data_IF_953834631873
#
_entry.id   IF_953834631873
#
_cell.length_a   1.000
_cell.length_b   1.000
_cell.length_c   1.000
_cell.angle_alpha   90.00
_cell.angle_beta   90.00
_cell.angle_gamma   90.00
#
_symmetry.space_group_name_H-M   'P 1'
#
loop_
_entity.id
_entity.type
_entity.pdbx_description
1 polymer ?
#
# COMPACT_ATOMS: atom_id res chain seq x y z
N UNK A 1 0.26 -9.43 11.86
CA UNK A 1 0.49 -8.39 11.27
C UNK A 1 -1.04 -7.42 10.21
N UNK A 2 -0.86 -6.27 10.28
CA UNK A 2 -2.19 -5.73 10.17
C UNK A 2 -1.37 -4.88 8.32
N UNK A 3 -1.91 -5.30 7.17
CA UNK A 3 -1.13 -4.83 6.04
C UNK A 3 -2.63 -3.88 5.81
N UNK A 4 -1.75 -2.71 5.16
CA UNK A 4 -3.67 -1.96 4.69
C UNK A 4 -2.68 -1.14 3.51
N UNK A 5 -3.35 -0.80 2.38
CA UNK A 5 -3.05 -0.27 0.55
C UNK A 5 -3.82 1.30 1.07
N UNK A 6 -3.03 2.43 0.77
CA UNK A 6 -3.21 3.64 0.83
C UNK A 6 -3.21 3.81 -0.65
N UNK A 7 -4.60 3.94 -1.21
CA UNK A 7 -5.03 4.39 -2.45
C UNK A 7 -6.00 5.11 -3.11
N UNK A 8 -6.12 5.08 -4.37
CA UNK A 8 -7.05 6.33 -4.85
C UNK A 8 -8.00 5.56 -6.06
N UNK A 9 -8.68 6.38 -6.35
CA UNK A 9 -9.61 5.98 -7.32
C UNK A 9 -9.05 6.08 -8.82
N UNK A 10 -8.89 5.11 -9.63
CA UNK A 10 -8.15 5.71 -10.81
C UNK A 10 -6.69 5.45 -10.85
N UNK A 11 -6.34 5.20 -10.06
CA UNK A 11 -5.20 5.22 -10.23
C UNK A 11 -4.36 3.60 -10.22
N UNK A 12 -3.56 3.63 -11.43
CA UNK A 12 -3.01 2.42 -12.07
C UNK A 12 -1.96 2.04 -11.56
N UNK A 13 -0.97 2.82 -10.59
CA UNK A 13 0.17 2.06 -9.45
C UNK A 13 -0.60 1.93 -8.44
N UNK A 14 -1.90 1.89 -8.09
CA UNK A 14 -2.30 1.55 -6.59
C UNK A 14 -3.07 0.06 -7.03
N UNK A 15 -3.73 -0.12 -8.07
CA UNK A 15 -4.11 -0.85 -8.98
C UNK A 15 -3.17 -2.25 -8.85
N UNK A 16 -1.64 -1.91 -9.72
CA UNK A 16 -0.37 -2.79 -9.42
C UNK A 16 -0.45 -3.40 -7.92
N UNK A 17 -0.24 -2.07 -6.83
CA UNK A 17 -0.05 -2.65 -5.65
C UNK A 17 -0.65 -3.51 -5.07
N UNK A 18 -1.96 -3.49 -5.31
CA UNK A 18 -2.81 -4.26 -4.82
C UNK A 18 -2.79 -5.88 -5.15
N UNK A 19 -2.41 -6.13 -6.45
CA UNK A 19 -2.41 -6.99 -7.06
C UNK A 19 -1.08 -7.95 -6.57
N UNK A 20 -0.04 -6.93 -6.39
CA UNK A 20 1.40 -7.39 -6.29
C UNK A 20 1.26 -8.20 -4.65
N UNK A 21 0.36 -7.29 -3.65
CA UNK A 21 0.54 -8.25 -2.59
C UNK A 21 -0.83 -9.18 -2.47
N UNK A 22 -1.77 -8.72 -3.46
CA UNK A 22 -2.69 -10.16 -3.36
C UNK A 22 -1.86 -11.42 -4.28
N UNK A 23 -0.67 -11.30 -4.72
CA UNK A 23 0.05 -12.70 -5.62
C UNK A 23 0.67 -13.14 -4.54
N UNK A 24 0.97 -12.09 -3.30
CA UNK A 24 1.91 -12.35 -2.24
C UNK A 24 1.44 -12.95 -1.48
N UNK A 25 -0.15 -13.35 -1.38
CA UNK A 25 -0.81 -13.93 -0.27
C UNK A 25 -1.59 -12.73 0.98
N UNK A 26 -1.38 -11.50 0.14
CA UNK A 26 -2.24 -10.72 1.53
C UNK A 26 -3.14 -10.20 1.03
N UNK A 27 -3.96 -9.83 1.76
CA UNK A 27 -5.34 -9.40 1.45
C UNK A 27 -5.34 -7.91 2.58
N UNK A 28 -4.93 -6.97 1.91
CA UNK A 28 -4.69 -5.89 2.26
C UNK A 28 -6.38 -5.02 2.32
N UNK A 29 -6.22 -4.10 4.09
CA UNK A 29 -7.32 -3.09 4.16
C UNK A 29 -6.81 -1.97 2.99
N UNK A 30 -8.23 -1.74 2.37
CA UNK A 30 -8.07 -0.42 1.69
C UNK A 30 -8.23 1.04 2.15
N UNK A 31 -7.30 2.10 1.93
CA UNK A 31 -7.96 2.93 2.60
C UNK A 31 -7.79 4.27 1.32
N UNK A 32 -8.55 4.83 1.57
CA UNK A 32 -9.15 5.63 0.24
C UNK A 32 -8.58 7.29 0.70
N UNK A 33 -7.39 7.46 0.05
CA UNK A 33 -6.51 8.47 0.43
C UNK A 33 -7.85 9.91 0.14
N UNK A 34 -8.86 9.46 -0.53
CA UNK A 34 -9.10 11.24 -0.50
C UNK A 34 -10.43 11.14 0.39
N UNK A 35 -11.01 10.12 0.90
CA UNK A 35 -11.89 10.07 1.71
C UNK A 35 -11.53 10.36 3.86
N UNK A 36 -10.00 10.55 3.39
CA UNK A 36 -9.88 11.19 5.14
C UNK A 36 -9.06 12.29 4.83
N UNK A 37 -9.09 13.79 5.88
CA UNK A 37 -8.28 14.35 5.66
C UNK A 37 -6.76 13.89 6.49
N UNK A 38 -6.63 13.61 7.00
CA UNK A 38 -5.13 12.99 7.66
C UNK A 38 -4.67 12.76 6.06
N UNK A 39 -5.26 11.29 6.13
CA UNK A 39 -4.24 10.45 5.25
C UNK A 39 -4.19 10.96 3.88
N UNK A 40 -4.72 12.33 3.30
CA UNK A 40 -4.91 13.16 2.14
C UNK A 40 -3.49 14.15 2.82
N UNK A 41 -3.61 14.71 3.78
CA UNK A 41 -2.65 15.34 4.29
C UNK A 41 -0.57 15.04 4.05
N UNK A 42 -1.36 13.36 4.42
CA UNK A 42 0.13 12.84 4.44
C UNK A 42 0.47 12.00 3.22
N UNK A 43 -0.45 11.58 2.12
CA UNK A 43 0.05 10.54 1.46
C UNK A 43 -0.96 10.91 -0.16
N UNK A 44 -1.40 12.29 -0.33
CA UNK A 44 -1.80 12.66 -1.40
C UNK A 44 -1.00 12.45 -3.34
N UNK A 45 0.30 12.70 -2.59
CA UNK A 45 0.99 12.81 -3.81
C UNK A 45 1.93 11.09 -3.91
N UNK A 46 1.95 10.49 -2.92
CA UNK A 46 2.43 9.50 -2.41
C UNK A 46 1.80 8.02 -2.97
N UNK A 47 0.45 7.98 -3.07
CA UNK A 47 -0.31 6.67 -3.39
C UNK A 47 0.42 6.05 -4.64
N UNK A 48 0.44 5.05 -4.56
CA UNK A 48 0.38 3.93 -3.57
C UNK A 48 0.78 3.94 -2.34
N UNK A 49 0.53 3.83 -0.78
CA UNK A 49 1.69 3.45 0.05
C UNK A 49 1.17 2.38 1.17
N UNK A 50 2.24 1.48 1.46
CA UNK A 50 1.46 -0.18 1.84
C UNK A 50 2.24 0.71 3.74
N UNK A 51 0.98 0.01 4.54
CA UNK A 51 1.28 0.07 6.03
C UNK A 51 1.07 -1.26 6.66
N UNK A 52 2.19 -1.46 7.35
CA UNK A 52 2.25 -2.16 7.93
C UNK A 52 2.02 -1.84 9.61
N UNK A 53 1.12 -2.49 10.15
CA UNK A 53 0.86 -2.28 11.90
C UNK A 53 1.18 -0.73 12.00
N UNK A 54 0.07 -0.31 11.03
CA UNK A 54 0.19 1.40 10.59
C UNK A 54 1.11 2.40 10.55
N UNK A 55 2.41 1.50 10.07
CA UNK A 55 3.70 2.00 9.59
C UNK A 55 3.86 2.48 8.17
N UNK A 56 4.45 3.48 7.74
CA UNK A 56 4.83 3.59 6.23
C UNK A 56 6.00 2.53 5.76
N UNK A 57 5.98 0.79 5.05
CA UNK A 57 6.68 0.04 4.78
C UNK A 57 6.92 0.24 3.18
N UNK A 58 5.97 1.09 1.96
CA UNK A 58 6.29 0.68 0.77
C UNK A 58 5.78 2.14 0.23
N UNK A 59 6.31 2.87 -0.53
CA UNK A 59 5.21 3.73 -1.64
C UNK A 59 5.39 4.06 -3.14
N UNK A 60 5.17 4.43 -3.83
CA UNK A 60 5.34 4.77 -5.23
C UNK A 60 5.13 3.35 -5.79
N UNK A 61 5.46 2.94 -6.58
CA UNK A 61 5.67 1.59 -7.29
C UNK A 61 6.22 0.32 -6.50
N UNK A 62 5.36 -0.21 -6.37
CA UNK A 62 4.76 -1.21 -5.28
C UNK A 62 4.90 -2.53 -6.26
N UNK A 63 6.37 -3.20 -6.17
CA UNK A 63 6.86 -5.08 -6.94
C UNK A 63 6.42 -5.98 -5.86
N UNK A 64 6.14 -7.34 -6.43
CA UNK A 64 6.86 -8.52 -5.85
C UNK A 64 7.64 -8.18 -4.73
N UNK A 65 8.47 -8.46 -5.30
CA UNK A 65 10.26 -8.76 -5.12
C UNK A 65 10.15 -7.61 -3.87
N UNK A 66 9.94 -6.34 -3.67
CA UNK A 66 10.24 -5.31 -2.40
C UNK A 66 9.20 -5.92 -1.36
N UNK A 67 7.82 -6.78 -1.69
CA UNK A 67 7.30 -7.45 -0.94
C UNK A 67 7.63 -8.25 -0.60
N UNK A 68 7.97 -9.42 -0.80
CA UNK A 68 9.38 -10.31 -0.56
C UNK A 68 9.99 -10.47 0.34
N UNK A 69 11.08 -8.95 -0.21
CA UNK A 69 11.94 -8.69 0.73
C UNK A 69 11.23 -7.96 2.07
N UNK A 70 10.58 -7.28 1.87
CA UNK A 70 10.16 -7.03 3.53
C UNK A 70 9.43 -7.59 4.48
N UNK A 71 8.56 -8.76 4.03
CA UNK A 71 8.38 -9.77 4.95
C UNK A 71 9.11 -11.14 5.24
N UNK A 72 10.44 -11.00 4.29
CA UNK A 72 10.81 -12.61 4.48
C UNK A 72 11.91 -12.10 5.26
N UNK A 73 12.14 -10.90 6.49
CA UNK A 73 12.98 -10.86 7.43
C UNK A 73 12.89 -11.11 8.68
N UNK A 74 13.85 -12.06 9.47
CA UNK A 74 13.28 -12.72 10.75
C UNK A 74 12.69 -11.24 11.86
#
# INVERSE_FOLDING_TARGET
>A
MKVELVTRESCHLCSEALAALQAEGFDPGLLDVDSDQGLFDLYDFRVPVVLIDGRLALEGRITRTQIRGLLSRP
#
